data_IF_309130825656
#
_entry.id   IF_309130825656
#
_cell.length_a   1.000
_cell.length_b   1.000
_cell.length_c   1.000
_cell.angle_alpha   90.00
_cell.angle_beta   90.00
_cell.angle_gamma   90.00
#
_symmetry.space_group_name_H-M   'P 1'
#
loop_
_entity.id
_entity.type
_entity.pdbx_description
1 polymer ?
#
# COMPACT_ATOMS: atom_id res chain seq x y z
N UNK A 1 33.28 23.02 3.94
CA UNK A 1 32.13 23.67 4.55
C UNK A 1 33.13 24.19 5.87
N UNK A 2 32.87 25.09 6.66
CA UNK A 2 33.17 25.62 7.57
C UNK A 2 32.88 25.16 9.23
N UNK A 3 34.04 24.49 10.04
CA UNK A 3 33.78 23.69 10.90
C UNK A 3 32.23 23.76 11.79
N UNK A 4 32.51 25.24 11.91
CA UNK A 4 30.79 25.64 12.95
C UNK A 4 29.94 25.17 11.66
N UNK A 5 29.62 25.03 10.36
CA UNK A 5 28.55 24.77 9.67
C UNK A 5 28.20 23.50 9.66
N UNK A 6 28.93 22.58 10.24
CA UNK A 6 29.18 21.02 9.69
C UNK A 6 28.76 20.83 11.50
N UNK A 7 29.60 21.11 12.30
CA UNK A 7 28.83 21.01 13.41
C UNK A 7 27.36 21.33 13.81
N UNK A 8 27.07 22.23 13.81
CA UNK A 8 25.18 22.63 13.29
C UNK A 8 24.09 21.55 12.69
N UNK A 9 25.10 21.24 11.52
CA UNK A 9 23.98 20.43 10.58
C UNK A 9 24.56 19.01 11.55
N UNK A 10 25.15 18.57 11.36
CA UNK A 10 25.69 17.24 11.86
C UNK A 10 24.76 16.57 12.63
N UNK A 11 24.26 16.65 13.63
CA UNK A 11 23.10 16.04 14.30
C UNK A 11 21.82 15.80 13.79
N UNK A 12 21.37 16.67 13.22
CA UNK A 12 20.08 17.18 12.21
C UNK A 12 20.29 15.64 10.71
N UNK A 13 21.41 15.87 10.17
CA UNK A 13 21.70 14.83 9.27
C UNK A 13 21.72 13.84 9.29
N UNK A 14 22.46 12.96 10.70
CA UNK A 14 22.95 12.14 11.48
C UNK A 14 21.14 11.67 11.50
N UNK A 15 20.11 12.13 12.14
CA UNK A 15 19.08 11.63 12.62
C UNK A 15 18.22 11.54 11.19
N UNK A 16 18.58 12.23 10.18
CA UNK A 16 17.97 12.13 9.16
C UNK A 16 18.18 10.62 8.47
N UNK A 17 19.68 10.84 8.53
CA UNK A 17 20.04 9.08 7.98
C UNK A 17 19.67 8.44 8.82
N UNK A 18 19.70 7.97 9.96
CA UNK A 18 19.71 6.90 10.85
C UNK A 18 17.69 6.34 10.78
N UNK A 19 16.96 7.49 10.64
CA UNK A 19 15.62 7.08 10.36
C UNK A 19 15.71 6.48 8.70
N UNK A 20 15.80 7.23 7.62
CA UNK A 20 16.09 6.53 6.54
C UNK A 20 16.58 5.25 6.35
N UNK A 21 17.63 4.71 6.77
CA UNK A 21 18.69 3.93 6.73
C UNK A 21 17.68 2.73 7.98
N UNK A 22 17.16 2.79 8.61
CA UNK A 22 15.97 2.25 9.40
C UNK A 22 14.81 1.40 8.24
N UNK A 23 13.64 2.38 8.24
CA UNK A 23 13.23 2.29 6.87
C UNK A 23 13.59 1.58 5.91
N UNK A 24 14.65 1.56 4.66
CA UNK A 24 14.87 1.03 4.20
C UNK A 24 15.65 -0.40 4.86
N UNK A 25 16.51 -0.84 5.73
CA UNK A 25 16.59 -1.60 6.45
C UNK A 25 15.51 -2.75 6.62
N UNK A 26 14.70 -2.30 7.05
CA UNK A 26 12.90 -2.93 7.51
C UNK A 26 12.59 -3.28 6.47
N UNK A 27 12.38 -2.61 4.84
CA UNK A 27 12.02 -3.20 3.45
C UNK A 27 12.54 -3.84 3.12
N UNK A 28 13.86 -4.14 3.23
CA UNK A 28 14.87 -5.07 2.20
C UNK A 28 14.50 -6.35 3.19
N UNK A 29 14.34 -6.50 4.38
CA UNK A 29 13.75 -7.69 5.29
C UNK A 29 12.62 -8.02 4.82
N UNK A 30 11.57 -7.32 4.50
CA UNK A 30 10.30 -7.74 4.16
C UNK A 30 10.31 -8.23 2.67
N UNK A 31 11.46 -7.59 2.00
CA UNK A 31 11.79 -8.06 0.35
C UNK A 31 12.52 -9.15 0.04
N UNK A 32 13.29 -9.54 1.30
CA UNK A 32 13.90 -10.69 1.31
C UNK A 32 12.98 -12.14 1.12
N UNK A 33 11.62 -11.68 2.37
CA UNK A 33 11.11 -12.76 2.47
C UNK A 33 9.61 -13.13 1.11
N UNK A 34 9.93 -11.87 0.21
CA UNK A 34 9.32 -11.88 -0.58
C UNK A 34 10.33 -12.78 -2.16
N UNK A 35 11.32 -12.96 -1.60
CA UNK A 35 12.15 -13.67 -3.16
C UNK A 35 11.59 -14.80 -2.95
N UNK A 36 11.52 -15.00 -4.99
CA UNK A 36 11.10 -15.96 -5.42
C UNK A 36 9.13 -15.69 -5.63
N UNK A 37 8.57 -14.71 -5.21
CA UNK A 37 7.57 -14.32 -5.53
C UNK A 37 7.20 -13.20 -6.71
N UNK A 38 6.40 -13.12 -7.21
CA UNK A 38 6.35 -12.03 -8.22
C UNK A 38 5.44 -10.78 -7.63
N UNK A 39 4.73 -11.15 -6.19
CA UNK A 39 4.30 -9.79 -5.67
C UNK A 39 5.27 -8.56 -4.95
N UNK A 40 4.67 -7.92 -4.97
CA UNK A 40 5.19 -6.29 -4.47
C UNK A 40 5.26 -6.12 -3.53
N UNK A 41 6.05 -5.44 -2.79
CA UNK A 41 5.82 -4.58 -1.11
C UNK A 41 5.98 -3.39 -1.63
N UNK A 42 4.71 -2.76 -0.69
CA UNK A 42 4.59 -1.10 -0.66
C UNK A 42 4.69 -0.70 0.34
N UNK A 43 4.59 0.46 0.63
CA UNK A 43 4.91 1.65 1.48
C UNK A 43 3.13 2.09 1.47
N UNK A 44 3.09 2.57 2.33
CA UNK A 44 1.66 3.11 2.78
C UNK A 44 1.70 4.85 2.97
N UNK A 45 0.99 5.57 3.12
CA UNK A 45 0.58 7.69 3.53
C UNK A 45 0.58 7.32 4.92
N UNK A 46 0.95 6.60 5.83
CA UNK A 46 0.88 6.50 7.08
C UNK A 46 2.47 6.46 7.49
N UNK A 47 3.28 7.87 7.23
CA UNK A 47 4.95 8.92 7.37
C UNK A 47 4.84 9.47 8.15
N UNK A 48 5.75 9.52 8.99
CA UNK A 48 6.74 10.54 9.57
C UNK A 48 5.69 12.06 8.99
N UNK A 49 5.30 12.43 9.83
CA UNK A 49 4.68 14.14 9.70
C UNK A 49 6.10 15.35 9.01
N UNK A 50 5.69 15.28 7.47
CA UNK A 50 6.77 16.32 6.83
C UNK A 50 7.92 15.18 6.48
N UNK A 51 8.19 14.55 6.49
CA UNK A 51 9.18 13.36 6.16
C UNK A 51 8.79 12.16 5.00
N UNK A 52 7.33 12.60 4.62
CA UNK A 52 6.85 11.34 3.67
C UNK A 52 7.97 11.22 2.31
N UNK A 53 8.27 12.07 1.81
CA UNK A 53 9.83 12.26 0.87
C UNK A 53 10.75 11.40 1.20
N UNK A 54 11.55 11.23 1.75
CA UNK A 54 12.79 10.53 2.99
C UNK A 54 12.29 9.27 2.85
N UNK A 55 11.10 8.75 3.87
CA UNK A 55 10.66 7.84 4.13
C UNK A 55 10.37 6.38 2.48
N UNK A 56 9.51 7.20 2.11
CA UNK A 56 9.02 7.07 0.38
C UNK A 56 10.48 6.53 -0.66
N UNK A 57 11.32 7.65 -0.34
CA UNK A 57 12.44 7.26 -0.76
C UNK A 57 13.43 5.99 -0.06
N UNK A 58 13.36 5.87 1.02
CA UNK A 58 13.89 5.04 1.84
C UNK A 58 13.21 3.46 1.32
N UNK A 59 12.45 3.50 1.12
CA UNK A 59 11.60 2.31 0.84
C UNK A 59 11.65 1.93 -0.27
N UNK A 60 12.16 2.51 -1.88
CA UNK A 60 12.75 2.47 -2.51
C UNK A 60 14.17 2.02 -2.53
N UNK A 61 14.70 2.44 -1.83
CA UNK A 61 16.56 1.79 -1.12
C UNK A 61 16.00 0.26 -0.89
N UNK A 62 15.70 0.44 -0.36
CA UNK A 62 15.56 -1.00 0.46
C UNK A 62 14.86 -2.34 -0.34
N UNK A 63 14.11 -2.08 -1.92
CA UNK A 63 13.79 -2.61 -2.68
C UNK A 63 12.67 -2.79 -2.39
N UNK A 64 11.40 -1.55 -1.81
CA UNK A 64 10.22 -1.90 -1.88
C UNK A 64 9.63 -0.70 -3.43
N UNK A 65 8.40 -0.82 -3.27
CA UNK A 65 7.51 0.22 -3.88
C UNK A 65 6.69 1.12 -3.27
N UNK A 66 6.87 2.47 -4.14
CA UNK A 66 5.54 3.40 -3.37
C UNK A 66 4.49 2.58 -3.59
N UNK A 67 3.71 2.97 -3.09
CA UNK A 67 2.12 3.07 -3.37
C UNK A 67 2.01 4.66 -3.25
N UNK A 68 0.60 5.94 -3.73
CA UNK A 68 0.42 6.76 -4.04
C UNK A 68 0.55 7.35 -2.98
N UNK A 69 1.28 8.75 -3.59
CA UNK A 69 2.24 9.60 -2.41
C UNK A 69 1.28 10.83 -1.76
N UNK A 70 0.39 11.24 -2.71
CA UNK A 70 -0.57 11.53 -2.31
C UNK A 70 -2.34 11.26 -2.42
N UNK A 71 -3.14 12.30 -2.34
CA UNK A 71 -4.64 11.93 -2.64
C UNK A 71 -4.83 11.75 -4.18
N UNK A 72 -3.97 13.07 -5.18
CA UNK A 72 -3.90 13.31 -6.34
C UNK A 72 -3.41 12.07 -7.42
N UNK A 73 -2.58 11.35 -6.85
CA UNK A 73 -1.84 10.51 -7.46
C UNK A 73 -3.09 8.98 -7.65
N UNK A 74 -3.91 8.60 -7.21
CA UNK A 74 -4.71 7.84 -7.43
C UNK A 74 -5.85 7.23 -6.56
N UNK A 75 -6.85 6.91 -7.24
CA UNK A 75 -8.43 7.33 -6.52
C UNK A 75 -8.33 6.23 -5.35
N UNK A 76 -8.43 5.60 -3.98
CA UNK A 76 -9.01 4.68 -3.11
C UNK A 76 -10.09 5.11 -2.35
N UNK A 77 -10.86 4.11 -2.63
CA UNK A 77 -12.45 4.19 -1.98
C UNK A 77 -12.21 3.09 -1.13
N UNK A 78 -12.58 4.38 0.56
CA UNK A 78 -12.46 3.49 1.84
C UNK A 78 -13.84 3.50 2.28
N UNK A 79 -13.90 2.36 3.86
CA UNK A 79 -14.72 2.31 4.00
C UNK A 79 -15.90 3.45 3.96
N UNK A 80 -15.54 4.93 4.60
CA UNK A 80 -15.99 6.25 5.07
C UNK A 80 -16.29 6.56 3.54
N UNK A 81 -15.81 6.38 2.57
CA UNK A 81 -16.16 7.26 1.30
C UNK A 81 -17.60 6.20 0.49
N UNK A 82 -17.30 4.66 0.95
CA UNK A 82 -18.43 3.81 0.11
C UNK A 82 -19.55 4.26 0.93
N UNK A 83 -20.02 4.24 2.25
CA UNK A 83 -20.94 4.31 3.21
C UNK A 83 -21.80 6.03 2.91
N UNK A 84 -20.53 7.02 2.92
CA UNK A 84 -21.18 8.37 2.48
C UNK A 84 -21.75 7.84 1.00
N UNK A 85 -21.39 7.34 0.03
CA UNK A 85 -22.27 7.41 -1.08
C UNK A 85 -23.27 6.12 -1.01
N UNK A 86 -23.57 5.77 -0.12
CA UNK A 86 -24.46 4.69 -0.07
C UNK A 86 -24.06 3.13 -0.79
N UNK A 87 -23.15 2.62 -1.17
CA UNK A 87 -22.45 1.58 -1.65
C UNK A 87 -21.49 1.60 -2.60
N UNK A 88 -20.96 0.69 -2.72
CA UNK A 88 -19.29 0.87 -4.07
C UNK A 88 -20.20 0.68 -5.46
N UNK A 89 -21.16 1.10 -5.92
CA UNK A 89 -21.49 1.51 -6.89
C UNK A 89 -21.53 2.61 -6.77
N UNK A 90 -22.62 3.01 -6.33
CA UNK A 90 -22.71 4.75 -6.31
C UNK A 90 -21.39 5.44 -6.17
N UNK A 91 -20.36 5.15 -5.56
CA UNK A 91 -18.87 5.78 -4.85
C UNK A 91 -18.76 5.95 -6.25
N UNK A 92 -18.03 4.05 -6.81
CA UNK A 92 -17.30 4.11 -8.26
C UNK A 92 -18.07 4.93 -9.38
N UNK A 93 -19.48 5.11 -9.42
CA UNK A 93 -20.27 5.66 -10.44
C UNK A 93 -19.50 7.25 -10.30
N UNK A 94 -20.06 8.02 -9.27
CA UNK A 94 -19.98 9.49 -8.92
C UNK A 94 -18.15 9.52 -9.28
N UNK A 95 -17.09 8.31 -8.77
CA UNK A 95 -16.30 8.93 -9.35
C UNK A 95 -15.80 9.22 -10.96
N UNK A 96 -16.32 8.06 -11.25
CA UNK A 96 -15.80 7.83 -13.16
C UNK A 96 -16.38 9.46 -13.48
N UNK A 97 -17.98 9.95 -13.28
CA UNK A 97 -18.19 10.87 -13.71
C UNK A 97 -17.16 12.77 -13.41
N UNK A 98 -16.68 12.42 -12.39
CA UNK A 98 -15.46 13.73 -11.91
C UNK A 98 -13.90 13.46 -12.12
N UNK A 99 -13.39 11.99 -12.93
CA UNK A 99 -11.98 11.90 -12.84
C UNK A 99 -11.64 11.62 -13.98
N UNK A 100 -10.79 12.10 -14.57
CA UNK A 100 -10.03 11.34 -15.76
C UNK A 100 -9.84 9.77 -16.22
N UNK A 101 -10.01 9.32 -17.08
CA UNK A 101 -9.98 8.09 -17.52
C UNK A 101 -8.63 7.35 -17.51
N UNK A 102 -7.76 7.70 -17.47
CA UNK A 102 -6.41 7.64 -17.19
C UNK A 102 -5.99 6.55 -16.25
N UNK A 103 -7.18 7.48 -14.85
CA UNK A 103 -6.51 7.42 -13.39
C UNK A 103 -7.22 5.89 -13.05
N UNK A 104 -6.71 4.53 -12.44
CA UNK A 104 -7.12 3.95 -11.85
C UNK A 104 -7.97 3.97 -10.45
N UNK A 105 -9.04 3.11 -10.25
CA UNK A 105 -9.76 3.21 -8.83
C UNK A 105 -9.30 1.65 -8.26
N UNK A 106 -9.12 1.77 -7.29
CA UNK A 106 -8.42 1.13 -5.87
C UNK A 106 -10.17 1.25 -4.98
N UNK A 107 -10.55 -0.22 -4.33
CA UNK A 107 -11.55 -0.26 -4.38
C UNK A 107 -11.28 -1.05 -2.70
N UNK A 108 -10.87 -0.61 -1.55
CA UNK A 108 -10.82 -1.12 -0.23
C UNK A 108 -12.27 -2.31 -0.01
N UNK A 109 -11.62 -3.32 0.31
CA UNK A 109 -13.02 -4.51 0.74
C UNK A 109 -12.52 -5.46 1.97
N UNK A 110 -13.40 -5.71 2.90
CA UNK A 110 -13.86 -6.54 4.04
C UNK A 110 -14.09 -7.60 3.81
N UNK A 111 -14.78 -7.43 3.06
CA UNK A 111 -15.99 -9.33 3.10
C UNK A 111 -16.31 -9.85 1.20
N UNK A 112 -16.34 -10.93 0.81
CA UNK A 112 -16.34 -11.92 0.13
C UNK A 112 -17.38 -11.04 -1.11
N UNK A 113 -18.72 -10.03 -0.49
CA UNK A 113 -19.53 -9.48 -1.20
C UNK A 113 -19.42 -7.91 -1.48
N UNK A 114 -18.57 -7.04 -0.82
CA UNK A 114 -17.71 -6.32 -1.64
C UNK A 114 -16.75 -6.40 -2.46
N UNK A 115 -15.97 -7.80 -2.62
CA UNK A 115 -15.46 -7.83 -3.76
C UNK A 115 -16.19 -8.35 -5.03
N UNK A 116 -16.77 -8.79 -4.80
CA UNK A 116 -17.66 -8.92 -6.15
C UNK A 116 -18.55 -7.75 -6.49
N UNK A 117 -19.20 -6.87 -5.23
CA UNK A 117 -19.64 -5.67 -6.27
C UNK A 117 -18.16 -4.68 -6.51
N UNK A 118 -17.11 -4.65 -6.02
CA UNK A 118 -15.69 -4.09 -6.45
C UNK A 118 -15.56 -4.52 -7.89
N UNK A 119 -15.92 -5.51 -8.42
CA UNK A 119 -15.79 -6.29 -9.67
C UNK A 119 -16.72 -6.24 -10.34
N UNK A 120 -17.99 -6.01 -10.19
CA UNK A 120 -19.21 -5.66 -10.93
C UNK A 120 -18.83 -4.14 -11.59
N UNK A 121 -18.41 -3.43 -11.02
CA UNK A 121 -18.39 -2.29 -11.43
C UNK A 121 -16.61 -1.60 -12.07
N UNK A 122 -15.95 -3.18 -12.19
CA UNK A 122 -14.50 -3.15 -12.90
C UNK A 122 -13.74 -2.33 -12.10
N UNK A 123 -13.60 -1.99 -11.02
CA UNK A 123 -12.45 -1.58 -9.82
C UNK A 123 -11.36 -2.53 -10.67
N UNK A 124 -9.92 -1.09 -10.78
CA UNK A 124 -8.75 -1.56 -11.46
C UNK A 124 -7.93 -2.15 -10.65
N UNK A 125 -8.24 -1.88 -8.91
CA UNK A 125 -7.54 -2.56 -8.48
C UNK A 125 -8.39 -3.27 -7.18
N UNK A 126 -8.21 -4.18 -6.41
CA UNK A 126 -9.29 -4.78 -5.71
C UNK A 126 -8.52 -4.71 -4.08
N UNK A 127 -8.49 -3.92 -3.27
CA UNK A 127 -7.76 -4.13 -1.89
C UNK A 127 -8.29 -4.95 -1.19
N UNK A 128 -7.90 -6.29 -0.10
CA UNK A 128 -8.27 -7.04 0.92
C UNK A 128 -7.94 -6.47 1.44
N UNK A 129 -8.68 -5.67 2.92
CA UNK A 129 -8.24 -5.07 4.00
C UNK A 129 -8.73 -6.18 5.19
N UNK A 130 -7.55 -6.27 5.97
CA UNK A 130 -7.14 -7.61 7.13
C UNK A 130 -8.44 -8.89 7.34
N UNK A 131 -9.28 -9.02 5.77
CA UNK A 131 -9.37 -10.49 5.75
C UNK A 131 -8.09 -11.39 6.41
N UNK A 132 -8.43 -12.41 7.22
CA UNK A 132 -8.00 -13.54 7.12
C UNK A 132 -7.14 -14.41 6.27
N UNK A 133 -6.51 -15.32 5.49
CA UNK A 133 -5.87 -16.15 4.52
C UNK A 133 -6.97 -16.85 3.93
N UNK A 134 -7.84 -17.76 4.66
CA UNK A 134 -9.20 -18.76 3.79
C UNK A 134 -9.99 -17.35 3.01
N UNK A 135 -10.44 -16.51 3.66
CA UNK A 135 -10.86 -15.76 3.14
C UNK A 135 -10.11 -15.07 1.70
N UNK A 136 -9.32 -14.55 2.20
CA UNK A 136 -8.16 -13.72 1.19
C UNK A 136 -7.71 -14.65 -0.19
N UNK A 137 -7.94 -16.08 -0.11
CA UNK A 137 -7.67 -17.38 -1.27
C UNK A 137 -9.06 -17.21 -1.57
N UNK A 138 -9.89 -17.15 -1.10
CA UNK A 138 -11.55 -17.27 -1.57
C UNK A 138 -11.82 -15.91 -2.39
N UNK A 139 -11.20 -15.17 -1.99
CA UNK A 139 -11.42 -13.68 -3.16
C UNK A 139 -10.39 -13.55 -4.10
N UNK A 140 -9.00 -13.70 -3.81
CA UNK A 140 -8.47 -14.31 -5.08
C UNK A 140 -9.10 -15.17 -6.26
N UNK A 141 -9.19 -16.13 -6.13
CA UNK A 141 -10.12 -17.10 -6.79
C UNK A 141 -11.05 -16.41 -7.42
N UNK A 142 -12.14 -15.56 -6.78
CA UNK A 142 -12.72 -14.98 -7.17
C UNK A 142 -12.97 -13.59 -8.49
N UNK A 143 -11.87 -13.08 -7.81
CA UNK A 143 -11.17 -11.62 -8.57
C UNK A 143 -10.44 -12.65 -10.11
N UNK A 144 -9.64 -13.62 -9.97
CA UNK A 144 -8.85 -13.77 -10.79
C UNK A 144 -7.80 -12.60 -11.88
N UNK A 145 -7.95 -12.86 -13.02
CA UNK A 145 -7.54 -11.92 -13.54
C UNK A 145 -8.17 -10.69 -14.00
N UNK A 146 -9.43 -10.23 -13.02
CA UNK A 146 -10.40 -9.07 -13.70
C UNK A 146 -9.75 -7.57 -13.46
N UNK A 147 -8.94 -7.59 -11.94
CA UNK A 147 -8.35 -6.48 -11.36
C UNK A 147 -7.20 -6.88 -10.81
N UNK A 148 -6.05 -6.07 -10.28
CA UNK A 148 -5.22 -6.06 -9.49
C UNK A 148 -5.61 -6.39 -8.21
N UNK A 149 -4.99 -7.27 -7.27
CA UNK A 149 -5.15 -7.43 -5.99
C UNK A 149 -4.15 -6.77 -5.39
N UNK A 150 -4.57 -6.47 -4.42
CA UNK A 150 -3.29 -5.61 -2.77
C UNK A 150 -4.07 -6.48 -1.95
N UNK A 151 -3.06 -6.68 -0.75
CA UNK A 151 -3.46 -7.34 0.43
C UNK A 151 -3.04 -6.08 1.60
N UNK A 152 -3.60 -5.33 2.33
CA UNK A 152 -3.20 -5.18 3.58
C UNK A 152 -4.04 -5.41 4.45
N UNK A 153 -3.43 -4.84 6.18
CA UNK A 153 -3.98 -4.91 7.62
C UNK A 153 -3.00 -6.39 7.92
N UNK A 154 -2.28 -5.90 8.92
CA UNK A 154 -1.72 -6.69 9.88
C UNK A 154 -0.54 -7.88 9.36
N UNK A 155 0.00 -7.70 8.15
CA UNK A 155 1.35 -7.71 7.79
C UNK A 155 2.79 -7.75 8.37
N UNK A 156 3.03 -8.84 8.55
CA UNK A 156 4.04 -8.81 9.82
C UNK A 156 5.84 -10.02 8.85
N UNK A 157 7.01 -9.89 9.09
CA UNK A 157 8.53 -10.58 8.80
C UNK A 157 7.34 -12.26 8.74
N UNK A 158 6.54 -12.06 9.56
CA UNK A 158 6.64 -14.13 9.83
C UNK A 158 5.49 -14.50 8.59
N UNK A 159 4.51 -13.23 8.71
CA UNK A 159 3.13 -13.80 7.81
C UNK A 159 3.24 -13.10 6.41
N UNK A 160 4.02 -12.54 6.04
CA UNK A 160 4.23 -11.81 4.59
C UNK A 160 4.36 -13.29 3.66
N UNK A 161 5.29 -14.10 3.44
CA UNK A 161 5.29 -15.23 2.88
C UNK A 161 3.99 -16.06 2.55
N UNK A 162 3.31 -15.98 3.43
CA UNK A 162 2.03 -17.10 3.44
C UNK A 162 0.97 -16.28 2.63
N UNK A 163 1.38 -15.19 2.61
CA UNK A 163 0.18 -13.56 2.19
C UNK A 163 0.59 -13.88 0.57
N UNK A 164 1.74 -13.73 -0.05
CA UNK A 164 2.15 -13.63 -1.05
C UNK A 164 1.63 -14.97 -1.49
N UNK A 165 1.63 -16.14 -1.19
CA UNK A 165 1.49 -17.70 -1.53
C UNK A 165 0.12 -17.52 -2.17
N UNK A 166 -0.43 -16.82 -1.77
CA UNK A 166 -2.04 -16.88 -2.37
C UNK A 166 -2.36 -16.68 -3.57
N UNK A 167 -1.40 -15.71 -3.99
CA UNK A 167 -1.18 -15.04 -5.33
C UNK A 167 -1.88 -13.58 -5.57
N UNK A 168 -1.42 -12.51 -4.66
CA UNK A 168 -1.71 -11.39 -4.63
C UNK A 168 -0.78 -10.88 -5.18
N UNK A 169 -0.61 -9.34 -6.49
CA UNK A 169 0.21 -9.12 -7.13
C UNK A 169 0.78 -7.87 -5.81
N UNK A 170 -0.02 -6.96 -5.08
CA UNK A 170 0.62 -6.54 -4.13
C UNK A 170 0.33 -6.67 -2.42
N UNK A 171 1.58 -6.05 -1.61
CA UNK A 171 0.92 -6.27 -0.41
C UNK A 171 1.83 -5.29 0.24
N UNK A 172 0.65 -4.12 0.73
CA UNK A 172 1.03 -2.88 1.62
C UNK A 172 1.23 -2.83 3.04
N UNK A 173 2.38 -2.59 3.77
CA UNK A 173 2.95 -2.64 5.00
C UNK A 173 3.02 -1.19 5.40
N UNK A 174 2.27 -1.14 6.59
CA UNK A 174 2.33 0.44 7.28
C UNK A 174 3.59 0.52 8.19
N UNK A 175 3.79 -0.73 8.41
CA UNK A 175 4.66 -0.50 9.75
C UNK A 175 6.82 -0.27 8.92
N UNK A 176 6.43 -0.39 7.70
CA UNK A 176 7.74 0.73 6.81
C UNK A 176 8.18 1.69 7.74
N UNK A 177 6.80 2.62 7.46
CA UNK A 177 6.99 4.20 7.77
C UNK A 177 6.50 4.73 9.05
N UNK A 178 5.58 3.18 9.68
CA UNK A 178 4.65 3.79 11.22
C UNK A 178 5.36 3.04 11.51
N UNK A 179 5.46 3.72 13.23
CA UNK A 179 5.95 2.97 14.24
C UNK A 179 5.24 3.21 15.38
#
# INVERSE_FOLDING_TARGET
GSTKNILKGERVALNILQRMSGVATLTNEFVQKLNGSKTKLLDTRKTTPSLRILEKYAVTCGGGYNHRFNLSDGIMLKDNHISACGGIKNAVSLIRKKTSFVRKIEVETETLDMVKEALEVKADIIMLDNMDLDTAKKAVSIIGNKAQIEFSGNVSLETIKSIAEIGVGFISVGALTHS
#
